data_IF_541885862544
#
_entry.id   IF_541885862544
#
_cell.length_a   1.000
_cell.length_b   1.000
_cell.length_c   1.000
_cell.angle_alpha   90.00
_cell.angle_beta   90.00
_cell.angle_gamma   90.00
#
_symmetry.space_group_name_H-M   'P 1'
#
loop_
_entity.id
_entity.type
_entity.pdbx_description
1 polymer ?
#
# COMPACT_ATOMS: atom_id res chain seq x y z
N UNK A 1 10.27 -28.64 -23.18
CA UNK A 1 9.30 -27.90 -22.65
C UNK A 1 8.87 -27.19 -23.60
N UNK A 2 7.10 -27.13 -24.12
CA UNK A 2 6.72 -26.72 -24.75
C UNK A 2 6.69 -25.35 -24.36
N UNK A 3 6.20 -24.50 -25.73
CA UNK A 3 5.98 -22.65 -25.63
C UNK A 3 5.04 -22.11 -24.87
N UNK A 4 4.20 -23.13 -24.39
CA UNK A 4 2.94 -22.97 -23.84
C UNK A 4 3.52 -22.94 -21.88
N UNK A 5 4.39 -23.97 -21.70
CA UNK A 5 4.73 -24.17 -20.46
C UNK A 5 5.43 -22.70 -20.02
N UNK A 6 5.92 -22.08 -20.96
CA UNK A 6 7.17 -20.64 -21.06
C UNK A 6 6.01 -19.80 -20.88
N UNK A 7 5.03 -19.70 -21.78
CA UNK A 7 3.88 -18.69 -21.58
C UNK A 7 2.97 -18.68 -19.98
N UNK A 8 2.73 -19.97 -19.69
CA UNK A 8 1.84 -19.90 -18.09
C UNK A 8 3.01 -19.26 -16.86
N UNK A 9 4.30 -19.13 -17.17
CA UNK A 9 5.12 -18.73 -16.52
C UNK A 9 5.42 -17.62 -16.22
N UNK A 10 5.45 -17.16 -17.76
CA UNK A 10 6.07 -15.27 -18.13
C UNK A 10 5.09 -14.72 -18.06
N UNK A 11 4.13 -15.04 -17.90
CA UNK A 11 2.67 -14.01 -18.20
C UNK A 11 2.58 -13.33 -16.47
N UNK A 12 2.20 -14.54 -15.51
CA UNK A 12 2.15 -13.98 -13.80
C UNK A 12 3.51 -13.44 -13.77
N UNK A 13 4.88 -13.77 -14.41
CA UNK A 13 6.21 -12.78 -13.52
C UNK A 13 5.44 -11.57 -14.37
N UNK A 14 5.66 -11.14 -15.78
CA UNK A 14 5.77 -9.95 -16.43
C UNK A 14 4.40 -8.94 -15.45
N UNK A 15 3.34 -9.80 -15.30
CA UNK A 15 2.31 -8.73 -14.29
C UNK A 15 2.97 -8.55 -13.16
N UNK A 16 3.50 -9.48 -12.46
CA UNK A 16 3.61 -9.15 -11.15
C UNK A 16 4.73 -7.68 -11.18
N UNK A 17 5.80 -8.06 -12.03
CA UNK A 17 7.10 -7.45 -11.81
C UNK A 17 6.70 -5.93 -12.70
N UNK A 18 5.41 -5.55 -13.57
CA UNK A 18 5.04 -4.84 -14.18
C UNK A 18 4.59 -3.58 -12.59
N UNK A 19 3.69 -4.41 -11.67
CA UNK A 19 3.02 -3.78 -10.60
C UNK A 19 3.79 -3.50 -9.81
N UNK A 20 5.45 -4.50 -9.32
CA UNK A 20 6.04 -3.99 -8.52
C UNK A 20 6.95 -2.89 -9.22
N UNK A 21 7.05 -2.50 -10.39
CA UNK A 21 7.96 -1.38 -11.01
C UNK A 21 6.68 -0.27 -10.54
N UNK A 22 5.24 -0.65 -10.91
CA UNK A 22 4.71 0.79 -10.96
C UNK A 22 4.57 1.34 -9.14
N UNK A 23 4.33 0.54 -8.05
CA UNK A 23 4.75 0.56 -7.02
C UNK A 23 5.91 1.25 -6.28
N UNK A 24 7.22 1.15 -7.19
CA UNK A 24 8.48 1.93 -6.62
C UNK A 24 8.17 3.27 -7.21
N UNK A 25 8.01 3.25 -8.40
CA UNK A 25 7.62 4.52 -9.37
C UNK A 25 6.86 5.54 -8.71
N UNK A 26 6.07 5.23 -7.62
CA UNK A 26 4.83 5.99 -6.91
C UNK A 26 5.20 5.85 -5.53
N UNK A 27 6.02 5.36 -5.01
CA UNK A 27 6.70 5.83 -3.86
C UNK A 27 7.64 6.52 -4.39
N UNK A 28 9.10 6.49 -5.23
CA UNK A 28 9.81 6.82 -5.83
C UNK A 28 9.63 9.06 -5.96
N UNK A 29 8.28 8.82 -6.43
CA UNK A 29 7.52 10.27 -6.29
C UNK A 29 7.21 10.47 -5.24
N UNK A 30 7.01 9.97 -4.69
CA UNK A 30 6.31 10.39 -3.06
C UNK A 30 7.39 11.00 -2.75
N UNK A 31 8.70 9.97 -2.59
CA UNK A 31 9.66 10.57 -1.58
C UNK A 31 10.47 11.38 -2.11
N UNK A 32 10.33 11.79 -3.44
CA UNK A 32 10.87 12.97 -4.05
C UNK A 32 9.91 14.16 -3.50
N UNK A 33 8.85 14.18 -3.86
CA UNK A 33 7.68 14.93 -3.66
C UNK A 33 7.85 16.21 -1.76
N UNK A 34 8.21 14.50 -0.68
CA UNK A 34 8.73 15.04 0.38
C UNK A 34 10.32 15.61 0.73
N UNK A 35 10.85 15.33 0.06
CA UNK A 35 12.32 15.60 0.02
C UNK A 35 12.60 17.34 -0.53
N UNK A 36 11.77 17.61 -1.56
CA UNK A 36 11.73 18.66 -2.34
C UNK A 36 10.91 19.88 -1.17
N UNK A 37 10.28 19.64 -0.72
CA UNK A 37 9.35 20.13 0.48
C UNK A 37 9.71 20.19 1.54
N UNK A 38 10.67 19.68 2.05
CA UNK A 38 11.59 19.69 3.43
C UNK A 38 12.74 20.77 3.26
N UNK A 39 13.70 20.31 1.84
CA UNK A 39 14.58 21.42 1.10
C UNK A 39 13.41 22.92 1.21
N UNK A 40 12.23 22.92 0.33
CA UNK A 40 11.80 24.50 0.40
C UNK A 40 11.54 25.08 1.86
N UNK A 41 11.08 24.26 2.64
CA UNK A 41 10.71 24.53 4.41
C UNK A 41 12.26 24.90 4.85
N UNK A 42 13.54 24.39 4.51
CA UNK A 42 14.80 24.68 5.34
C UNK A 42 15.51 26.05 4.41
N UNK A 43 15.24 26.35 2.86
CA UNK A 43 15.37 27.56 2.58
C UNK A 43 14.86 28.90 3.13
N UNK A 44 13.77 28.15 3.16
CA UNK A 44 12.64 29.36 3.41
C UNK A 44 13.05 30.21 5.10
N UNK A 45 13.12 29.18 6.02
CA UNK A 45 13.80 29.14 7.73
C UNK A 45 15.28 30.23 7.56
N UNK A 46 16.19 30.00 6.44
CA UNK A 46 17.72 29.89 6.30
C UNK A 46 17.31 32.16 6.20
N UNK A 47 16.49 32.20 5.02
CA UNK A 47 16.05 33.43 4.59
C UNK A 47 15.43 34.67 5.38
N UNK A 48 14.83 34.08 6.79
CA UNK A 48 14.35 34.59 7.54
C UNK A 48 12.85 35.06 6.99
N UNK A 49 11.69 34.22 5.64
CA UNK A 49 10.38 34.50 5.87
C UNK A 49 10.08 33.62 7.29
N UNK A 50 9.70 34.42 7.67
CA UNK A 50 8.69 34.03 8.85
C UNK A 50 7.40 33.63 8.38
N UNK A 51 7.03 32.16 8.18
CA UNK A 51 6.34 30.93 7.57
C UNK A 51 5.56 31.45 8.78
N UNK A 52 4.12 31.79 8.81
CA UNK A 52 3.18 31.71 9.82
C UNK A 52 2.76 30.54 10.16
N UNK A 53 2.99 30.52 11.84
CA UNK A 53 2.43 29.45 12.21
C UNK A 53 1.42 28.35 11.58
N UNK A 54 0.57 28.54 11.18
CA UNK A 54 -0.62 28.25 10.75
C UNK A 54 -0.03 27.77 9.79
N UNK A 55 0.69 28.08 8.50
CA UNK A 55 0.59 27.21 7.22
C UNK A 55 1.71 26.59 7.56
N UNK A 56 2.84 26.06 8.44
CA UNK A 56 3.36 25.44 9.22
C UNK A 56 2.15 24.28 10.02
N UNK A 57 1.11 24.54 10.30
CA UNK A 57 0.09 23.53 10.72
C UNK A 57 -0.27 22.74 10.53
N UNK A 58 -1.11 23.65 8.77
CA UNK A 58 -1.80 23.08 8.36
C UNK A 58 -0.69 22.17 6.79
N UNK A 59 0.19 22.32 6.78
CA UNK A 59 1.26 21.46 6.16
C UNK A 59 1.06 20.42 7.06
N UNK A 60 1.82 20.30 8.04
CA UNK A 60 2.28 19.08 9.11
C UNK A 60 0.70 18.04 9.14
N UNK A 61 -0.25 18.71 9.13
CA UNK A 61 -1.52 18.05 8.97
C UNK A 61 -1.54 17.33 8.06
N UNK A 62 -1.73 18.09 6.75
CA UNK A 62 -1.33 17.09 5.30
C UNK A 62 -0.55 15.74 5.39
N UNK A 63 0.48 16.39 5.77
CA UNK A 63 1.36 15.19 5.64
C UNK A 63 1.65 13.91 6.79
N UNK A 64 0.53 14.43 8.17
CA UNK A 64 0.72 13.23 9.08
C UNK A 64 -1.05 13.20 9.28
N UNK A 65 -2.30 13.35 8.63
CA UNK A 65 -3.23 12.51 9.10
C UNK A 65 -3.73 11.46 9.03
N UNK A 66 -4.23 11.20 10.29
CA UNK A 66 -4.43 10.02 10.78
C UNK A 66 -5.44 9.53 9.53
N UNK A 67 -6.75 10.32 8.65
CA UNK A 67 -7.40 9.82 8.15
C UNK A 67 -6.58 9.21 6.73
N UNK A 68 -5.27 9.57 6.55
CA UNK A 68 -4.38 8.48 5.42
C UNK A 68 -4.49 6.64 5.85
N UNK A 69 -4.36 6.47 7.07
CA UNK A 69 -4.28 5.12 7.75
C UNK A 69 -5.32 4.56 7.73
N UNK A 70 -6.42 4.98 7.68
CA UNK A 70 -7.72 4.13 8.05
C UNK A 70 -7.69 4.26 5.95
N UNK A 71 -7.74 4.81 5.45
CA UNK A 71 -7.75 4.85 3.91
C UNK A 71 -7.07 3.35 3.30
N UNK A 72 -5.92 3.12 4.01
CA UNK A 72 -4.50 2.37 3.48
C UNK A 72 -5.48 0.76 4.22
N UNK A 73 -5.54 0.60 5.33
CA UNK A 73 -6.56 -0.56 5.79
C UNK A 73 -7.40 -0.60 5.15
N UNK A 74 -8.58 0.11 4.84
CA UNK A 74 -9.66 -0.58 4.24
C UNK A 74 -9.27 -0.85 2.54
N UNK A 75 -8.26 -0.25 2.16
CA UNK A 75 -7.66 -0.97 0.28
C UNK A 75 -7.26 -2.29 1.03
N UNK A 76 -6.27 -2.49 2.18
CA UNK A 76 -5.85 -3.78 2.12
C UNK A 76 -6.81 -4.88 2.56
N UNK A 77 -7.87 -4.46 3.68
CA UNK A 77 -8.99 -5.18 3.64
C UNK A 77 -9.74 -5.96 2.74
N UNK A 78 -10.25 -4.68 1.85
CA UNK A 78 -10.06 -4.60 0.07
C UNK A 78 -9.76 -6.04 -0.94
N UNK A 79 -8.24 -5.29 -0.95
CA UNK A 79 -7.87 -6.27 -1.77
C UNK A 79 -7.54 -8.08 -1.23
N UNK A 80 -7.56 -7.91 0.57
CA UNK A 80 -7.20 -9.46 0.73
C UNK A 80 -8.82 -9.91 0.26
N UNK A 81 -9.99 -9.56 0.49
CA UNK A 81 -11.42 -10.20 0.45
C UNK A 81 -11.65 -10.34 -0.97
N UNK A 82 -10.78 -9.23 -2.16
CA UNK A 82 -10.84 -9.56 -3.51
C UNK A 82 -9.88 -11.03 -3.87
N UNK A 83 -8.52 -11.32 -3.28
CA UNK A 83 -8.16 -12.08 -3.65
C UNK A 83 -8.68 -13.76 -2.77
N UNK A 84 -9.28 -13.45 -1.71
CA UNK A 84 -10.22 -14.72 -1.03
C UNK A 84 -11.47 -15.02 -2.43
N UNK A 85 -12.12 -14.36 -2.44
CA UNK A 85 -13.51 -14.24 -3.15
C UNK A 85 -12.56 -14.85 -4.71
N UNK A 86 -11.60 -14.27 -5.45
CA UNK A 86 -10.92 -14.82 -6.52
C UNK A 86 -10.50 -16.62 -6.55
N UNK A 87 -9.44 -16.76 -5.17
CA UNK A 87 -9.10 -17.98 -4.95
C UNK A 87 -10.61 -19.28 -4.39
N UNK A 88 -11.89 -18.35 -4.25
CA UNK A 88 -12.98 -19.57 -3.65
C UNK A 88 -13.81 -19.71 -5.66
N UNK A 89 -13.82 -18.90 -6.22
CA UNK A 89 -14.39 -19.03 -7.45
C UNK A 89 -13.23 -19.63 -8.23
N UNK A 90 -12.41 -19.23 -8.29
CA UNK A 90 -11.83 -20.09 -9.44
C UNK A 90 -11.59 -21.42 -9.60
N UNK A 91 -11.94 -22.24 -8.58
CA UNK A 91 -11.81 -23.59 -8.41
C UNK A 91 -10.78 -24.28 -9.06
N UNK A 92 -9.02 -23.94 -8.84
CA UNK A 92 -8.11 -24.36 -9.28
C UNK A 92 -8.05 -25.97 -8.86
N UNK A 93 -7.57 -26.76 -10.09
CA UNK A 93 -8.04 -28.24 -10.05
C UNK A 93 -6.57 -28.56 -8.61
N UNK A 94 -6.59 -29.35 -7.86
CA UNK A 94 -5.84 -30.02 -7.33
C UNK A 94 -5.18 -30.70 -7.69
N UNK A 95 -3.81 -30.61 -6.91
CA UNK A 95 -2.38 -30.89 -7.83
C UNK A 95 -1.11 -31.02 -6.41
N UNK A 96 -1.47 -32.12 -5.97
CA UNK A 96 0.06 -32.57 -4.86
C UNK A 96 -0.48 -32.20 -3.57
N UNK A 97 0.50 -31.61 -2.79
CA UNK A 97 0.53 -31.06 -1.59
C UNK A 97 -0.21 -30.05 -0.83
N UNK A 98 0.20 -28.91 -1.87
CA UNK A 98 -0.13 -27.61 -1.74
C UNK A 98 -0.88 -26.88 -2.72
N UNK A 99 -2.46 -27.19 -2.89
CA UNK A 99 -2.75 -26.22 -3.96
C UNK A 99 -3.34 -25.33 -3.92
N UNK A 100 -3.21 -24.25 -5.43
CA UNK A 100 -3.21 -22.99 -5.78
C UNK A 100 -4.11 -21.99 -5.12
N UNK A 101 -5.15 -22.67 -4.84
CA UNK A 101 -6.27 -22.41 -3.70
C UNK A 101 -5.87 -22.09 -2.20
N UNK A 102 -5.25 -22.93 -2.05
CA UNK A 102 -4.84 -22.61 -0.12
C UNK A 102 -3.43 -21.56 0.06
N UNK A 103 -2.39 -22.22 -1.33
CA UNK A 103 -1.65 -20.75 -1.43
C UNK A 103 -2.18 -19.39 -1.74
N UNK A 104 -3.05 -19.02 -2.46
CA UNK A 104 -3.42 -17.89 -2.21
C UNK A 104 -4.81 -17.58 -1.38
N UNK A 105 -5.17 -18.05 -0.64
CA UNK A 105 -5.66 -18.04 0.49
C UNK A 105 -4.57 -16.99 1.60
N UNK A 106 -3.72 -18.37 2.04
CA UNK A 106 -2.35 -17.77 2.78
C UNK A 106 -1.98 -16.42 2.20
N UNK A 107 -1.68 -16.25 0.86
CA UNK A 107 -1.11 -14.92 0.47
C UNK A 107 -2.10 -13.56 1.17
N UNK A 108 -3.46 -14.07 1.01
CA UNK A 108 -4.37 -13.04 1.11
C UNK A 108 -4.68 -12.71 2.53
N UNK A 109 -3.98 -13.52 3.54
CA UNK A 109 -4.00 -13.32 5.01
C UNK A 109 -3.21 -12.52 5.30
N UNK A 110 -2.07 -12.04 4.80
CA UNK A 110 -1.24 -10.91 5.23
C UNK A 110 -1.60 -9.89 4.90
N UNK A 111 -2.36 -9.47 3.51
CA UNK A 111 -3.07 -7.70 3.91
C UNK A 111 -4.23 -7.92 4.33
N UNK A 112 -4.47 -8.56 4.58
CA UNK A 112 -6.35 -8.65 5.60
C UNK A 112 -5.81 -8.59 7.00
N UNK A 113 -4.79 -9.25 7.54
CA UNK A 113 -4.37 -8.62 8.59
C UNK A 113 -3.69 -7.36 9.22
N UNK A 114 -3.21 -7.02 7.66
CA UNK A 114 -2.27 -5.52 7.61
C UNK A 114 -3.23 -4.50 7.84
N UNK A 115 -4.34 -4.79 7.18
CA UNK A 115 -5.73 -4.32 6.87
C UNK A 115 -6.61 -3.69 8.12
N UNK A 116 -6.68 -5.18 9.26
CA UNK A 116 -7.27 -4.98 10.30
C UNK A 116 -6.30 -3.92 11.54
N UNK A 117 -5.11 -4.04 11.24
CA UNK A 117 -3.32 -3.44 12.03
C UNK A 117 -4.15 -1.97 11.68
N UNK A 118 -4.16 -1.45 10.38
CA UNK A 118 -4.18 -0.08 10.09
C UNK A 118 -6.16 0.68 10.49
N UNK A 119 -6.88 -0.08 10.62
CA UNK A 119 -8.10 -0.40 11.28
C UNK A 119 -8.10 0.40 12.71
N UNK A 120 -6.85 -0.75 13.66
CA UNK A 120 -6.91 -0.39 14.33
C UNK A 120 -6.25 1.12 15.13
N UNK A 121 -4.97 1.15 14.51
CA UNK A 121 -4.29 2.53 14.44
C UNK A 121 -5.29 3.16 14.33
N UNK A 122 -5.76 3.67 13.00
CA UNK A 122 -6.82 5.03 12.98
C UNK A 122 -7.62 5.23 13.60
N UNK A 123 -8.62 4.14 14.89
CA UNK A 123 -9.29 4.08 15.92
C UNK A 123 -8.93 4.53 16.65
N UNK A 124 -7.64 4.12 17.65
CA UNK A 124 -6.77 4.70 18.65
C UNK A 124 -6.27 6.40 18.18
N UNK A 125 -5.16 6.14 17.07
CA UNK A 125 -5.52 7.59 17.19
C UNK A 125 -6.41 8.64 17.13
N UNK A 126 -7.72 8.07 16.58
CA UNK A 126 -9.13 9.44 16.99
C UNK A 126 -9.34 9.07 18.38
N UNK A 127 -8.67 8.16 18.82
CA UNK A 127 -9.27 8.02 20.38
C UNK A 127 -8.24 9.15 21.29
N UNK A 128 -7.18 9.14 20.86
CA UNK A 128 -6.33 10.15 21.17
C UNK A 128 -6.15 11.95 20.89
N UNK A 129 -6.95 11.80 20.65
CA UNK A 129 -7.19 13.26 19.65
C UNK A 129 -8.69 13.90 20.29
N UNK A 130 -9.18 13.07 20.90
CA UNK A 130 -10.18 13.56 21.71
C UNK A 130 -10.06 14.14 23.13
#
# INVERSE_FOLDING_TARGET
MNGQEWAEILVPLIVFSALVALMALILLYKYKKKRLFLQMIERSLQRQAVLPPETIREIALHFFSANRDLRKGIFLLVLSASVLAFSYFADFKRSGNLDLNDALTGIAFLPGLLGLAFILLARLDRQQNR
#
